data_IF_751197407570
#
_entry.id   IF_751197407570
#
_cell.length_a   1.000
_cell.length_b   1.000
_cell.length_c   1.000
_cell.angle_alpha   90.00
_cell.angle_beta   90.00
_cell.angle_gamma   90.00
#
_symmetry.space_group_name_H-M   'P 1'
#
loop_
_entity.id
_entity.type
_entity.pdbx_description
1 polymer ?
#
# COMPACT_ATOMS: atom_id res chain seq x y z
N UNK A 1 19.23 22.93 19.08
CA UNK A 1 18.83 21.82 18.11
C UNK A 1 19.57 20.76 18.55
N UNK A 2 19.84 19.71 19.77
CA UNK A 2 20.45 19.18 19.20
C UNK A 2 20.37 17.48 19.07
N UNK A 3 21.18 17.05 18.10
CA UNK A 3 20.56 15.71 17.07
C UNK A 3 20.77 14.40 18.30
N UNK A 4 20.10 13.89 18.49
CA UNK A 4 20.14 12.51 19.35
C UNK A 4 20.70 11.04 18.36
N UNK A 5 21.74 10.51 19.29
CA UNK A 5 22.07 9.31 18.66
C UNK A 5 21.13 8.36 18.05
N UNK A 6 19.74 8.35 18.54
CA UNK A 6 18.36 7.92 17.58
C UNK A 6 18.76 8.62 15.95
N UNK A 7 18.74 9.44 16.25
CA UNK A 7 18.68 10.54 14.62
C UNK A 7 19.57 10.17 13.70
N UNK A 8 20.96 9.95 14.47
CA UNK A 8 21.88 9.87 13.97
C UNK A 8 22.05 8.47 13.32
N UNK A 9 21.40 7.27 13.81
CA UNK A 9 21.32 5.57 14.04
C UNK A 9 20.18 5.62 12.49
N UNK A 10 19.55 6.05 12.67
CA UNK A 10 18.29 6.75 11.44
C UNK A 10 19.07 6.76 10.21
N UNK A 11 19.93 7.88 10.09
CA UNK A 11 20.84 7.80 8.74
C UNK A 11 21.30 6.87 7.99
N UNK A 12 21.81 5.98 9.24
CA UNK A 12 21.86 4.43 8.72
C UNK A 12 21.61 3.28 7.86
N UNK A 13 20.14 3.59 8.03
CA UNK A 13 19.33 2.77 7.32
C UNK A 13 18.88 3.16 6.56
N UNK A 14 17.88 2.11 5.36
CA UNK A 14 17.84 2.20 4.11
C UNK A 14 16.22 3.23 3.82
N UNK A 15 15.59 3.31 5.16
CA UNK A 15 14.65 4.05 5.90
C UNK A 15 14.68 5.81 5.65
N UNK A 16 15.92 6.10 5.68
CA UNK A 16 15.98 7.34 5.89
C UNK A 16 16.11 8.10 3.92
N UNK A 17 16.86 7.18 3.29
CA UNK A 17 16.79 7.27 1.71
C UNK A 17 15.03 7.35 1.60
N UNK A 18 14.58 6.14 1.82
CA UNK A 18 12.81 6.46 1.96
C UNK A 18 12.06 7.59 2.21
N UNK A 19 12.39 8.38 3.27
CA UNK A 19 11.78 9.67 3.95
C UNK A 19 11.51 10.47 3.00
N UNK A 20 12.64 10.96 2.21
CA UNK A 20 12.50 12.08 0.88
C UNK A 20 11.22 11.62 0.21
N UNK A 21 10.93 10.53 -0.33
CA UNK A 21 10.19 10.03 -1.37
C UNK A 21 9.02 10.37 -0.69
N UNK A 22 9.24 9.43 0.80
CA UNK A 22 7.47 9.54 1.15
C UNK A 22 7.12 10.78 1.21
N UNK A 23 7.64 11.88 1.92
CA UNK A 23 7.59 13.14 2.49
C UNK A 23 6.89 14.11 0.68
N UNK A 24 8.02 14.08 -0.15
CA UNK A 24 7.14 14.66 -1.36
C UNK A 24 6.30 13.89 -1.88
N UNK A 25 5.74 12.45 -2.15
CA UNK A 25 5.11 12.06 -2.36
C UNK A 25 3.14 12.30 -1.00
N UNK A 26 3.38 12.47 0.29
CA UNK A 26 2.89 13.43 0.81
C UNK A 26 2.09 14.28 1.26
N UNK A 27 3.54 15.37 0.04
CA UNK A 27 3.52 16.37 -0.06
C UNK A 27 2.38 17.13 -1.54
N UNK A 28 2.40 16.04 -2.17
CA UNK A 28 1.93 16.40 -3.51
C UNK A 28 0.54 15.67 -3.83
N UNK A 29 0.14 15.04 -2.47
CA UNK A 29 -1.32 14.46 -2.40
C UNK A 29 -1.90 15.92 -2.07
N UNK A 30 -1.72 16.49 -1.02
CA UNK A 30 -2.02 18.08 -0.37
C UNK A 30 -1.68 18.94 -1.49
N UNK A 31 -0.98 19.24 -1.93
CA UNK A 31 -1.05 20.48 -2.97
C UNK A 31 -1.85 20.46 -4.13
N UNK A 32 -2.16 19.43 -4.59
CA UNK A 32 -3.07 18.47 -5.55
C UNK A 32 -4.39 19.05 -4.87
N UNK A 33 -4.25 18.56 -3.88
CA UNK A 33 -6.36 19.00 -3.08
C UNK A 33 -6.39 20.03 -3.18
N UNK A 34 -5.44 21.44 -2.81
CA UNK A 34 -5.20 22.53 -2.42
C UNK A 34 -5.67 23.13 -3.98
N UNK A 35 -4.65 23.20 -4.71
CA UNK A 35 -4.93 23.13 -6.39
C UNK A 35 -6.32 23.40 -7.03
N UNK A 36 -7.28 22.07 -6.17
CA UNK A 36 -8.65 21.89 -6.37
C UNK A 36 -9.20 22.45 -6.40
N UNK A 37 -9.43 23.18 -5.11
CA UNK A 37 -10.37 23.63 -3.78
C UNK A 37 -10.65 22.72 -3.39
N UNK A 38 -10.02 21.60 -2.73
CA UNK A 38 -11.06 20.46 -1.66
C UNK A 38 -9.67 20.20 -0.52
N UNK A 39 -10.54 20.00 0.44
CA UNK A 39 -9.63 19.87 1.03
C UNK A 39 -9.09 18.10 0.74
N UNK A 40 -8.06 17.99 1.49
CA UNK A 40 -7.04 16.67 1.09
C UNK A 40 -8.03 15.41 1.62
N UNK A 41 -8.74 15.62 2.59
CA UNK A 41 -9.77 13.99 2.77
C UNK A 41 -10.56 13.88 1.66
N UNK A 42 -10.97 14.90 0.58
CA UNK A 42 -12.21 14.63 -0.33
C UNK A 42 -10.90 14.43 -1.88
N UNK A 43 -10.30 14.23 -1.55
CA UNK A 43 -9.62 13.81 -2.80
C UNK A 43 -9.85 12.16 -2.84
N UNK A 44 -10.65 12.10 -4.24
CA UNK A 44 -11.27 10.83 -5.09
C UNK A 44 -9.80 10.08 -5.48
N UNK A 45 -9.52 9.32 -5.28
CA UNK A 45 -7.64 8.70 -5.60
C UNK A 45 -7.75 7.11 -6.12
N UNK A 46 -7.43 7.20 -6.79
CA UNK A 46 -7.49 5.88 -7.94
C UNK A 46 -5.56 5.16 -8.00
N UNK A 47 -5.93 3.87 -8.61
CA UNK A 47 -4.58 3.59 -9.19
C UNK A 47 -4.51 3.53 -10.14
N UNK A 48 -3.26 3.78 -11.17
CA UNK A 48 -2.99 3.11 -12.53
C UNK A 48 -2.25 2.16 -12.28
N UNK A 49 -2.49 0.91 -12.72
CA UNK A 49 -1.24 -0.08 -13.10
C UNK A 49 -0.27 0.00 -14.27
N UNK A 50 -0.60 0.90 -15.02
CA UNK A 50 0.62 1.21 -15.92
C UNK A 50 1.77 2.11 -15.64
N UNK A 51 1.43 3.17 -14.91
CA UNK A 51 2.36 3.70 -14.57
C UNK A 51 2.24 3.73 -13.16
N UNK A 52 2.10 2.45 -12.87
CA UNK A 52 2.11 2.75 -11.00
C UNK A 52 1.90 3.84 -10.34
N UNK A 53 0.48 4.88 -10.63
CA UNK A 53 0.77 5.96 -10.36
C UNK A 53 -1.05 6.06 -9.25
N UNK A 54 -0.76 7.42 -8.11
CA UNK A 54 -1.79 7.33 -7.86
C UNK A 54 -2.27 8.17 -8.50
N UNK A 55 -3.96 8.32 -8.79
CA UNK A 55 -4.68 9.83 -9.68
C UNK A 55 -5.53 10.17 -9.22
N UNK A 56 -6.27 11.22 -9.73
CA UNK A 56 -7.74 11.66 -9.02
C UNK A 56 -8.52 11.93 -10.89
N UNK A 57 -9.46 12.01 -10.56
CA UNK A 57 -10.47 12.47 -11.57
C UNK A 57 -11.31 13.60 -11.46
N UNK A 58 -10.99 14.84 -12.66
CA UNK A 58 -11.75 16.37 -12.41
C UNK A 58 -12.48 16.41 -13.52
N UNK A 59 -13.95 16.27 -13.42
CA UNK A 59 -14.51 16.29 -14.25
C UNK A 59 -14.08 14.91 -15.60
N UNK A 60 -13.98 15.59 -16.69
CA UNK A 60 -13.60 14.25 -17.49
C UNK A 60 -11.82 14.51 -17.90
N UNK A 61 -11.06 15.09 -16.87
CA UNK A 61 -9.50 15.12 -16.47
C UNK A 61 -9.39 14.31 -15.81
N UNK A 62 -7.93 13.46 -15.88
CA UNK A 62 -7.34 12.64 -15.44
C UNK A 62 -6.22 13.87 -14.65
N UNK A 63 -5.59 13.51 -13.21
CA UNK A 63 -4.69 14.20 -12.75
C UNK A 63 -3.98 13.38 -11.92
N UNK A 64 -2.59 13.26 -12.50
CA UNK A 64 -1.81 12.80 -11.48
C UNK A 64 -1.25 13.01 -10.47
N UNK A 65 -1.22 12.46 -9.42
CA UNK A 65 -1.01 12.87 -7.39
C UNK A 65 0.47 12.52 -7.62
N UNK A 66 1.11 11.34 -7.11
CA UNK A 66 1.80 10.82 -7.30
C UNK A 66 2.58 9.29 -7.21
N UNK A 67 3.67 8.69 -7.28
CA UNK A 67 3.55 7.11 -7.34
C UNK A 67 3.19 6.42 -6.04
N UNK A 68 2.45 5.65 -6.41
CA UNK A 68 1.74 4.84 -5.20
C UNK A 68 3.18 4.07 -4.18
N UNK A 69 4.01 3.72 -4.89
CA UNK A 69 5.07 3.22 -4.60
C UNK A 69 5.49 4.39 -3.26
N UNK A 70 5.47 5.31 -3.47
CA UNK A 70 6.26 6.69 -2.52
C UNK A 70 5.27 6.75 -1.58
N UNK A 71 3.99 6.47 -1.39
CA UNK A 71 3.06 6.45 -0.99
C UNK A 71 2.87 5.86 0.14
N UNK A 72 2.63 4.60 -0.28
CA UNK A 72 2.59 3.09 0.33
C UNK A 72 3.68 2.83 1.53
N UNK A 73 4.93 3.47 1.38
CA UNK A 73 6.48 3.15 1.86
C UNK A 73 6.05 3.45 3.76
N UNK A 74 5.80 4.47 3.49
CA UNK A 74 5.31 5.28 4.84
C UNK A 74 4.52 4.78 5.89
N UNK A 75 4.26 3.54 5.55
CA UNK A 75 3.05 2.80 6.29
C UNK A 75 3.58 1.36 6.27
N UNK A 76 4.58 0.90 5.40
CA UNK A 76 5.53 -0.03 5.73
C UNK A 76 6.85 -0.29 6.04
N UNK A 77 7.07 0.90 6.69
CA UNK A 77 8.21 1.74 7.40
C UNK A 77 9.82 0.98 6.45
N UNK A 78 9.53 0.89 4.99
CA UNK A 78 11.03 0.75 4.26
C UNK A 78 10.57 -1.06 4.41
N UNK A 79 9.79 -1.71 4.67
CA UNK A 79 9.83 -2.95 4.42
C UNK A 79 9.10 -3.90 3.89
N UNK A 80 8.91 -4.94 3.55
CA UNK A 80 7.97 -5.61 2.44
C UNK A 80 6.96 -6.10 3.08
N UNK A 81 5.87 -6.45 2.80
CA UNK A 81 4.72 -6.34 3.30
C UNK A 81 4.44 -7.66 4.09
N UNK A 82 5.24 -8.68 2.88
CA UNK A 82 4.89 -10.10 3.12
C UNK A 82 6.01 -10.74 4.42
N UNK A 83 7.07 -10.42 3.61
CA UNK A 83 8.32 -10.95 4.95
C UNK A 83 8.94 -10.10 5.51
N UNK A 84 9.14 -8.42 5.60
CA UNK A 84 9.53 -7.86 6.10
C UNK A 84 11.10 -7.62 5.71
N UNK A 85 11.16 -8.16 4.75
CA UNK A 85 12.74 -7.57 4.35
C UNK A 85 12.61 -6.02 3.79
N UNK A 86 13.86 -6.28 3.98
CA UNK A 86 14.05 -4.13 3.70
C UNK A 86 13.73 -3.71 2.06
N UNK A 87 12.76 -2.74 1.74
CA UNK A 87 13.05 -2.78 0.82
C UNK A 87 13.43 -1.27 0.00
N UNK A 88 14.36 -0.82 -0.93
CA UNK A 88 13.78 0.85 -1.29
C UNK A 88 12.94 1.17 -2.30
N UNK A 89 13.01 2.22 -1.66
CA UNK A 89 11.84 3.15 -3.02
C UNK A 89 13.08 3.43 -4.26
N UNK A 90 14.42 4.10 -4.02
CA UNK A 90 15.54 4.05 -5.53
C UNK A 90 15.65 3.42 -6.41
N UNK A 91 15.31 4.09 -7.17
CA UNK A 91 15.22 3.23 -9.09
C UNK A 91 16.24 2.52 -8.99
N UNK A 92 16.06 1.69 -9.98
CA UNK A 92 17.31 0.97 -10.17
C UNK A 92 18.20 -0.15 -9.05
N UNK A 93 17.87 0.10 -7.46
CA UNK A 93 18.43 -0.52 -6.68
C UNK A 93 17.95 -2.05 -6.57
N UNK A 94 18.89 -3.05 -6.23
CA UNK A 94 18.36 -4.57 -6.29
C UNK A 94 17.30 -4.53 -5.28
N UNK A 95 16.67 -4.07 -4.23
CA UNK A 95 15.90 -4.36 -3.36
C UNK A 95 14.52 -3.31 -3.77
N UNK A 96 14.86 -2.74 -4.83
CA UNK A 96 13.43 -1.66 -5.29
C UNK A 96 12.44 -2.84 -4.90
N UNK A 97 11.52 -1.52 -4.33
CA UNK A 97 10.05 -2.63 -4.51
C UNK A 97 9.25 -2.53 -5.11
N UNK A 98 8.30 -3.52 -5.62
CA UNK A 98 7.17 -3.80 -6.24
C UNK A 98 6.16 -3.13 -5.68
N UNK A 99 4.99 -2.67 -6.44
CA UNK A 99 3.43 -2.60 -6.29
C UNK A 99 2.59 -3.91 -6.37
N UNK A 100 2.23 -4.53 -4.96
CA UNK A 100 1.78 -5.67 -5.50
C UNK A 100 -0.20 -5.51 -5.43
N UNK A 101 -0.87 -6.26 -5.92
CA UNK A 101 -2.54 -6.31 -5.52
C UNK A 101 -2.48 -7.81 -4.44
N UNK A 102 -2.88 -7.15 -2.95
CA UNK A 102 -3.08 -8.25 -1.99
C UNK A 102 -3.52 -9.45 -2.53
N UNK A 103 -4.92 -8.88 -3.22
CA UNK A 103 -5.89 -10.22 -4.10
C UNK A 103 -5.49 -9.86 -5.01
N UNK A 104 -4.96 -11.26 -5.73
CA UNK A 104 -4.58 -10.87 -7.28
C UNK A 104 -5.44 -10.27 -7.79
N UNK A 105 -5.81 -9.68 -9.22
CA UNK A 105 -6.76 -9.37 -9.98
C UNK A 105 -7.24 -10.38 -10.79
N UNK A 106 -6.54 -11.70 -10.78
CA UNK A 106 -7.17 -12.63 -11.57
C UNK A 106 -8.30 -13.45 -10.96
N UNK A 107 -8.41 -12.75 -9.73
CA UNK A 107 -9.73 -13.62 -8.61
C UNK A 107 -10.82 -12.80 -8.68
N UNK A 108 -11.19 -11.69 -9.99
CA UNK A 108 -11.93 -11.18 -10.69
C UNK A 108 -13.36 -11.06 -9.83
N UNK A 109 -13.51 -10.24 -8.90
CA UNK A 109 -14.26 -10.47 -8.11
C UNK A 109 -15.02 -9.37 -8.02
N UNK A 110 -16.35 -9.52 -8.99
CA UNK A 110 -17.24 -8.52 -9.51
C UNK A 110 -17.97 -7.79 -8.58
N UNK A 111 -18.19 -6.34 -8.77
CA UNK A 111 -18.37 -5.32 -7.82
C UNK A 111 -17.36 -4.71 -6.82
N UNK A 112 -16.25 -5.71 -7.14
CA UNK A 112 -15.36 -4.81 -5.53
C UNK A 112 -14.15 -4.58 -6.94
N UNK A 113 -13.64 -3.15 -6.76
CA UNK A 113 -12.54 -2.65 -7.15
C UNK A 113 -11.38 -3.05 -6.57
N UNK A 114 -10.85 -4.29 -7.01
CA UNK A 114 -9.38 -4.94 -6.75
C UNK A 114 -8.14 -4.07 -6.89
N UNK A 115 -8.40 -2.66 -8.13
CA UNK A 115 -7.32 -1.37 -7.86
C UNK A 115 -7.61 -0.25 -6.99
N UNK A 116 -8.50 -0.87 -5.97
CA UNK A 116 -8.06 0.18 -4.84
C UNK A 116 -7.15 -0.37 -3.89
N UNK A 117 -7.05 0.88 -3.22
CA UNK A 117 -5.59 1.42 -2.26
C UNK A 117 -5.54 0.31 -1.34
N UNK A 118 -6.94 0.37 -0.56
CA UNK A 118 -7.13 -0.98 0.21
C UNK A 118 -6.05 -1.75 0.24
N UNK A 119 -5.92 -2.49 -1.27
CA UNK A 119 -5.73 -3.73 -1.75
C UNK A 119 -4.49 -3.66 -2.38
N UNK A 120 -3.56 -2.67 -2.18
CA UNK A 120 -1.94 -2.36 -2.58
C UNK A 120 -1.62 -2.44 -2.09
N UNK A 121 -0.05 -3.29 -1.64
CA UNK A 121 0.77 -3.31 -0.85
C UNK A 121 2.66 -3.15 -1.71
N UNK A 122 3.38 -2.90 -0.58
CA UNK A 122 4.74 -3.10 -1.51
C UNK A 122 5.53 -4.39 -1.01
N UNK A 123 6.33 -4.93 -1.66
CA UNK A 123 6.61 -6.48 -2.07
C UNK A 123 8.09 -5.83 -2.15
N UNK A 124 8.80 -7.11 -1.56
CA UNK A 124 10.03 -7.26 -2.63
C UNK A 124 9.98 -8.15 -3.82
N UNK A 125 11.05 -8.18 -4.55
CA UNK A 125 11.17 -9.09 -5.81
C UNK A 125 10.64 -10.62 -5.86
N UNK A 126 11.71 -11.33 -4.09
CA UNK A 126 10.93 -12.39 -3.94
C UNK A 126 9.55 -13.04 -3.73
N UNK A 127 9.09 -12.04 -3.18
CA UNK A 127 7.88 -12.25 -2.91
C UNK A 127 6.87 -12.12 -3.95
N UNK A 128 7.10 -11.18 -4.49
CA UNK A 128 5.81 -10.36 -5.83
C UNK A 128 6.09 -11.46 -6.70
N UNK A 129 7.22 -12.10 -7.16
CA UNK A 129 7.42 -12.23 -8.44
C UNK A 129 8.33 -13.85 -8.60
N UNK A 130 8.90 -14.36 -9.50
CA UNK A 130 9.17 -16.02 -9.73
C UNK A 130 8.07 -17.02 -9.09
N UNK A 131 8.73 -18.38 -9.50
CA UNK A 131 7.80 -19.45 -9.30
C UNK A 131 7.20 -19.72 -7.82
N UNK A 132 7.91 -19.31 -6.03
CA UNK A 132 7.80 -19.42 -5.25
C UNK A 132 7.29 -18.04 -4.75
N UNK A 133 7.23 -16.91 -5.32
CA UNK A 133 6.42 -15.71 -5.49
C UNK A 133 4.56 -15.51 -5.25
N UNK A 134 4.32 -14.55 -4.52
CA UNK A 134 2.70 -14.96 -4.68
C UNK A 134 2.14 -15.07 -5.99
N UNK A 135 2.19 -13.98 -6.82
CA UNK A 135 2.21 -14.46 -8.27
C UNK A 135 0.14 -14.15 -8.42
N UNK A 136 -0.58 -15.40 -8.57
CA UNK A 136 -1.88 -15.23 -8.38
C UNK A 136 -2.63 -15.92 -7.48
N UNK A 137 -1.60 -15.98 -6.46
CA UNK A 137 -2.48 -17.08 -4.96
C UNK A 137 -2.71 -16.05 -3.92
N UNK A 138 -4.00 -16.79 -3.50
CA UNK A 138 -4.60 -15.89 -2.27
C UNK A 138 -3.80 -15.59 -0.94
N UNK A 139 -3.09 -14.37 -0.30
CA UNK A 139 -2.63 -14.54 1.01
C UNK A 139 -3.05 -15.48 2.27
N UNK A 140 -2.26 -15.81 2.90
CA UNK A 140 -3.18 -16.78 3.93
C UNK A 140 -4.11 -15.61 5.01
N UNK A 141 -4.95 -15.77 6.00
CA UNK A 141 -5.78 -15.62 6.77
C UNK A 141 -4.62 -14.73 7.49
N UNK A 142 -3.33 -15.27 8.07
CA UNK A 142 -2.46 -14.28 9.20
C UNK A 142 -2.20 -12.61 8.38
N UNK A 143 -2.11 -12.88 6.79
CA UNK A 143 -1.86 -11.62 5.65
C UNK A 143 -3.03 -11.00 5.96
N UNK A 144 -3.92 -11.38 5.69
CA UNK A 144 -5.34 -10.60 5.48
C UNK A 144 -5.59 -9.70 6.72
N UNK A 145 -4.91 -10.05 8.53
CA UNK A 145 -5.38 -9.75 9.62
C UNK A 145 -4.24 -8.79 9.09
N UNK A 146 -2.91 -9.12 8.78
CA UNK A 146 -2.12 -7.68 8.50
C UNK A 146 -1.95 -6.73 7.51
N UNK A 147 -3.44 -6.82 6.88
CA UNK A 147 -3.58 -6.33 5.83
C UNK A 147 -4.58 -5.28 6.70
N UNK A 148 -5.30 -5.92 6.60
CA UNK A 148 -6.66 -5.07 8.09
C UNK A 148 -5.87 -4.36 8.87
N UNK A 149 -5.07 -4.42 9.81
CA UNK A 149 -4.02 -3.70 10.73
C UNK A 149 -3.77 -2.30 10.17
N UNK A 150 -2.82 -2.74 8.81
CA UNK A 150 -1.95 -1.85 7.63
C UNK A 150 -2.76 -0.44 7.73
N UNK A 151 -4.52 -1.33 6.89
CA UNK A 151 -5.22 -0.31 6.42
C UNK A 151 -6.01 0.75 7.34
N UNK A 152 -6.27 -0.11 8.83
CA UNK A 152 -6.53 0.63 9.39
C UNK A 152 -5.41 1.61 10.42
N UNK A 153 -4.23 1.38 10.09
CA UNK A 153 -3.07 2.40 10.40
C UNK A 153 -3.28 3.60 9.81
N UNK A 154 -3.21 3.20 8.34
CA UNK A 154 -3.78 4.37 6.82
C UNK A 154 -4.81 5.09 7.78
N UNK A 155 -5.90 4.84 7.80
CA UNK A 155 -7.42 5.60 8.09
C UNK A 155 -6.95 6.35 9.50
N UNK A 156 -6.06 5.73 10.61
CA UNK A 156 -5.97 6.44 11.58
C UNK A 156 -5.08 7.43 11.77
N UNK A 157 -4.18 7.44 10.93
CA UNK A 157 -2.73 8.39 10.91
C UNK A 157 -3.47 10.09 10.32
N UNK A 158 -4.77 10.03 9.41
CA UNK A 158 -5.01 11.18 8.91
C UNK A 158 -4.42 11.22 7.44
N UNK A 159 -3.57 11.00 7.11
CA UNK A 159 -2.95 11.28 5.80
C UNK A 159 -4.00 10.85 4.73
N UNK A 160 -3.37 11.99 3.65
CA UNK A 160 -4.64 11.72 2.16
C UNK A 160 -4.98 11.00 2.01
N UNK A 161 -5.22 9.08 1.99
CA UNK A 161 -5.62 7.94 1.31
C UNK A 161 -6.16 7.83 2.25
N UNK A 162 -6.37 8.28 3.50
CA UNK A 162 -7.61 7.66 4.35
C UNK A 162 -8.77 7.29 4.02
N UNK A 163 -9.54 8.55 3.56
CA UNK A 163 -10.97 8.53 2.94
C UNK A 163 -10.78 7.72 1.85
N UNK A 164 -9.87 7.27 1.13
CA UNK A 164 -10.14 6.21 -0.44
C UNK A 164 -10.39 5.29 0.06
N UNK A 165 -9.55 4.61 1.21
CA UNK A 165 -9.87 3.41 2.07
C UNK A 165 -11.16 3.52 2.84
N UNK A 166 -11.87 4.62 3.21
CA UNK A 166 -13.02 4.29 4.10
C UNK A 166 -14.06 4.01 2.88
N UNK A 167 -13.89 4.91 2.03
CA UNK A 167 -14.86 5.07 0.66
C UNK A 167 -14.76 4.02 0.23
N UNK A 168 -14.13 2.95 0.31
CA UNK A 168 -13.77 1.54 -1.16
C UNK A 168 -14.16 0.29 0.30
N UNK A 169 -14.20 1.08 1.54
CA UNK A 169 -13.85 -0.37 2.17
C UNK A 169 -15.39 -0.76 3.41
N UNK A 170 -15.48 0.82 3.49
CA UNK A 170 -16.36 0.94 4.35
C UNK A 170 -16.59 1.96 5.81
N UNK A 171 -17.40 2.74 6.46
CA UNK A 171 -17.36 3.60 7.29
C UNK A 171 -16.89 3.33 8.53
N UNK A 172 -16.80 2.43 8.92
CA UNK A 172 -16.06 1.38 10.86
C UNK A 172 -15.40 0.19 10.52
N UNK A 173 -14.91 -0.05 11.01
CA UNK A 173 -13.60 -1.18 11.17
C UNK A 173 -14.14 -2.41 11.36
N UNK A 174 -15.54 -2.83 11.89
CA UNK A 174 -16.67 -3.77 11.44
C UNK A 174 -16.68 -3.86 9.70
N UNK A 175 -17.43 -2.59 9.20
CA UNK A 175 -17.73 -2.85 7.88
C UNK A 175 -16.11 -3.24 6.95
N UNK A 176 -15.12 -2.48 7.13
CA UNK A 176 -14.05 -2.57 6.72
C UNK A 176 -13.24 -4.16 6.70
N UNK A 177 -13.41 -4.58 8.01
CA UNK A 177 -12.77 -6.20 8.47
C UNK A 177 -13.73 -7.30 7.96
N UNK A 178 -15.37 -6.65 7.50
CA UNK A 178 -16.13 -7.90 7.24
C UNK A 178 -15.60 -7.81 5.29
N UNK A 179 -15.67 -6.34 4.96
CA UNK A 179 -15.40 -6.17 3.53
C UNK A 179 -13.89 -6.91 2.86
N UNK A 180 -12.96 -7.01 3.40
CA UNK A 180 -11.63 -7.44 3.50
C UNK A 180 -11.78 -9.53 3.70
N UNK A 181 -12.73 -9.79 4.78
CA UNK A 181 -12.89 -11.34 4.35
C UNK A 181 -13.76 -11.29 3.61
N UNK A 182 -15.14 -11.23 3.33
CA UNK A 182 -15.72 -11.00 2.29
C UNK A 182 -14.71 -11.19 0.71
N UNK A 183 -14.01 -10.31 0.69
CA UNK A 183 -13.97 -10.54 -0.77
C UNK A 183 -12.57 -11.01 -0.72
N UNK A 184 -11.80 -11.53 0.19
CA UNK A 184 -10.75 -12.86 0.62
C UNK A 184 -11.70 -14.00 -0.02
N UNK A 185 -12.52 -14.18 1.32
CA UNK A 185 -13.58 -15.50 0.59
C UNK A 185 -13.71 -15.71 -0.37
N UNK A 186 -14.33 -14.89 -1.18
CA UNK A 186 -14.42 -14.98 -2.75
C UNK A 186 -13.16 -15.04 -3.66
N UNK A 187 -12.37 -14.75 -3.44
CA UNK A 187 -11.14 -14.60 -4.28
C UNK A 187 -10.35 -16.57 -4.06
N UNK A 188 -10.52 -16.85 -3.06
CA UNK A 188 -10.20 -18.29 -2.35
C UNK A 188 -11.24 -18.97 -2.86
N UNK A 189 -12.49 -18.72 -2.79
CA UNK A 189 -13.81 -19.63 -3.31
C UNK A 189 -13.19 -19.88 -5.10
N UNK A 190 -12.38 -18.51 -5.95
CA UNK A 190 -12.34 -18.90 -7.15
C UNK A 190 -10.93 -19.45 -7.53
N UNK A 191 -10.69 -20.74 -6.32
CA UNK A 191 -10.00 -21.80 -6.56
C UNK A 191 -8.24 -21.45 -6.75
N UNK A 192 -7.84 -19.89 -6.17
CA UNK A 192 -6.99 -19.43 -6.09
C UNK A 192 -6.13 -20.02 -5.24
N UNK A 193 -4.62 -20.98 -4.68
CA UNK A 193 -4.00 -21.85 -4.05
C UNK A 193 -3.92 -20.71 -3.22
N UNK A 194 -3.44 -20.77 -1.35
CA UNK A 194 -3.09 -20.15 -0.67
C UNK A 194 -1.74 -19.80 -0.50
N UNK A 195 -1.12 -18.49 0.15
CA UNK A 195 0.36 -18.49 -0.49
C UNK A 195 0.59 -17.42 1.30
N UNK A 196 2.10 -17.54 1.75
CA UNK A 196 2.46 -17.11 2.41
C UNK A 196 4.15 -17.47 2.11
N UNK A 197 4.84 -16.28 2.30
CA UNK A 197 6.27 -16.24 2.28
C UNK A 197 7.24 -16.90 3.81
N UNK A 198 8.13 -17.10 3.52
CA UNK A 198 8.99 -17.33 5.15
C UNK A 198 9.43 -16.59 5.29
N UNK A 199 8.86 -15.70 6.72
CA UNK A 199 9.75 -14.39 7.46
C UNK A 199 11.09 -14.29 7.78
N UNK A 200 11.35 -12.98 6.88
CA UNK A 200 12.79 -13.07 6.99
C UNK A 200 13.26 -12.37 8.32
N UNK A 201 12.32 -11.25 8.96
CA UNK A 201 12.46 -10.52 9.66
C UNK A 201 11.36 -10.43 11.11
N UNK A 202 11.63 -10.78 11.95
CA UNK A 202 10.10 -10.28 13.46
C UNK A 202 10.34 -8.77 13.33
N UNK A 203 8.71 -8.15 13.11
CA UNK A 203 8.66 -6.82 13.25
C UNK A 203 9.08 -6.43 14.76
N UNK A 204 10.54 -6.06 15.03
CA UNK A 204 10.43 -5.00 16.31
C UNK A 204 9.88 -3.55 15.81
N UNK A 205 8.29 -3.58 17.18
CA UNK A 205 7.40 -3.01 16.98
C UNK A 205 7.80 -1.68 18.21
#
# INVERSE_FOLDING_TARGET
MRLTDDFYRLTETTQFANLTHETDARWRLVEKAWQMNLPPQLLDVHYDPEQETLFTRLSASRIALTSCRNSLNGYQKGHCFYCNAPISLEKHHPTLADVDHFLPLAAQLPGVNLNGVWNLVLACRSCNRGENGKSARVPTLALLARLHARNEYFINSRLPLHEAIINQTGNNERQRKTFLQDAWNAAFANRLQQWAPEQQQELIF
#
